data_IF_232155070797
#
_entry.id   IF_232155070797
#
_cell.length_a   1.000
_cell.length_b   1.000
_cell.length_c   1.000
_cell.angle_alpha   90.00
_cell.angle_beta   90.00
_cell.angle_gamma   90.00
#
_symmetry.space_group_name_H-M   'P 1'
#
loop_
_entity.id
_entity.type
_entity.pdbx_description
1 polymer ?
#
# COMPACT_ATOMS: atom_id res chain seq x y z
N UNK A 1 4.36 6.35 -17.75
CA UNK A 1 4.24 5.83 -16.44
C UNK A 1 4.19 4.17 -16.56
N UNK A 2 5.01 3.33 -16.05
CA UNK A 2 4.95 1.62 -15.49
C UNK A 2 4.21 1.57 -14.10
N UNK A 3 3.72 0.38 -13.75
CA UNK A 3 3.26 0.34 -12.76
C UNK A 3 4.33 0.16 -11.44
N UNK A 4 5.46 0.08 -11.92
CA UNK A 4 6.59 0.37 -11.03
C UNK A 4 7.20 1.73 -10.55
N UNK A 5 6.41 2.43 -11.19
CA UNK A 5 6.35 3.63 -11.01
C UNK A 5 5.46 4.28 -9.83
N UNK A 6 4.16 3.94 -10.11
CA UNK A 6 3.37 4.18 -9.11
C UNK A 6 3.60 3.71 -7.74
N UNK A 7 4.12 2.27 -7.51
CA UNK A 7 4.53 1.41 -6.42
C UNK A 7 5.78 2.21 -5.93
N UNK A 8 6.73 3.06 -6.41
CA UNK A 8 7.55 3.94 -5.64
C UNK A 8 7.44 5.16 -5.14
N UNK A 9 5.72 5.88 -5.88
CA UNK A 9 5.51 7.08 -4.88
C UNK A 9 4.62 6.27 -3.72
N UNK A 10 4.84 6.76 -2.77
CA UNK A 10 4.54 6.78 -1.16
C UNK A 10 2.39 6.90 -1.59
N UNK A 11 2.54 7.95 -2.20
CA UNK A 11 0.50 8.16 -2.21
C UNK A 11 0.33 7.06 -2.70
N UNK A 12 0.41 7.28 -4.27
CA UNK A 12 -0.13 5.87 -4.90
C UNK A 12 0.20 4.43 -4.54
N UNK A 13 1.20 3.89 -3.65
CA UNK A 13 1.63 3.02 -3.37
C UNK A 13 0.75 2.67 -2.27
N UNK A 14 0.32 3.66 -1.43
CA UNK A 14 -0.82 3.76 -0.35
C UNK A 14 -1.84 3.23 -0.76
N UNK A 15 -2.59 4.09 -1.51
CA UNK A 15 -3.94 4.03 -2.08
C UNK A 15 -4.10 2.75 -3.03
N UNK A 16 -2.81 2.14 -3.27
CA UNK A 16 -3.10 0.82 -4.05
C UNK A 16 -3.44 -0.25 -3.14
N UNK A 17 -2.52 -0.25 -1.94
CA UNK A 17 -2.38 -0.90 -0.88
C UNK A 17 -3.88 -1.11 -0.42
N UNK A 18 -4.03 0.10 -0.02
CA UNK A 18 -6.45 0.50 0.72
C UNK A 18 -6.56 -0.14 -0.21
N UNK A 19 -6.64 -0.10 -1.80
CA UNK A 19 -7.94 -0.91 -2.66
C UNK A 19 -7.70 -2.31 -2.47
N UNK A 20 -6.25 -2.92 -2.75
CA UNK A 20 -5.96 -4.17 -2.53
C UNK A 20 -6.55 -4.81 -1.49
N UNK A 21 -6.49 -4.37 -0.40
CA UNK A 21 -7.07 -5.05 1.05
C UNK A 21 -8.46 -4.37 1.17
N UNK A 22 -8.86 -3.89 0.74
CA UNK A 22 -10.43 -3.07 0.77
C UNK A 22 -11.00 -4.67 -0.24
N UNK A 23 -10.86 -4.63 -1.27
CA UNK A 23 -11.02 -5.62 -2.36
C UNK A 23 -10.65 -7.04 -2.08
N UNK A 24 -9.58 -7.66 -1.55
CA UNK A 24 -9.33 -8.94 -0.80
C UNK A 24 -10.45 -8.95 0.29
N UNK A 25 -10.84 -8.46 1.24
CA UNK A 25 -11.52 -8.53 2.50
C UNK A 25 -12.74 -8.82 1.82
N UNK A 26 -13.34 -8.14 0.73
CA UNK A 26 -15.03 -7.88 0.24
C UNK A 26 -15.10 -9.28 -0.53
N UNK A 27 -14.28 -9.55 -1.49
CA UNK A 27 -14.03 -10.64 -2.23
C UNK A 27 -13.93 -12.28 -1.54
N UNK A 28 -12.86 -11.95 -0.25
CA UNK A 28 -12.84 -13.22 0.70
C UNK A 28 -14.48 -13.05 0.93
N UNK A 29 -14.80 -12.42 1.43
CA UNK A 29 -16.20 -12.56 2.74
C UNK A 29 -17.20 -12.96 1.33
N UNK A 30 -17.53 -12.47 0.27
CA UNK A 30 -18.61 -13.14 -0.75
C UNK A 30 -18.23 -14.50 -1.23
N UNK A 31 -16.96 -14.83 -1.04
CA UNK A 31 -16.59 -16.52 -1.82
C UNK A 31 -16.85 -17.21 -0.04
N UNK A 32 -16.89 -16.78 1.23
CA UNK A 32 -17.32 -17.49 2.55
C UNK A 32 -18.71 -17.54 2.42
N UNK A 33 -19.66 -16.98 2.24
CA UNK A 33 -20.87 -16.29 2.06
C UNK A 33 -21.03 -16.09 3.12
N UNK A 34 -20.16 -14.91 4.13
CA UNK A 34 -20.58 -14.38 4.95
C UNK A 34 -21.23 -12.59 5.02
N UNK A 35 -22.24 -12.76 3.45
CA UNK A 35 -23.41 -11.67 3.52
C UNK A 35 -22.28 -10.27 3.36
N UNK A 36 -22.98 -9.12 3.88
CA UNK A 36 -22.73 -7.61 3.46
C UNK A 36 -21.79 -7.26 4.20
N UNK A 37 -20.31 -7.30 4.66
CA UNK A 37 -19.67 -6.96 5.45
C UNK A 37 -19.77 -5.19 5.53
N UNK A 38 -20.24 -4.57 6.68
CA UNK A 38 -19.97 -3.37 7.60
C UNK A 38 -18.90 -3.23 6.74
N UNK A 39 -19.11 -1.56 6.81
CA UNK A 39 -17.54 -0.66 6.12
C UNK A 39 -16.58 -0.80 6.62
N UNK A 40 -16.75 -0.89 8.27
CA UNK A 40 -15.19 -1.30 9.54
C UNK A 40 -14.97 -2.14 8.83
N UNK A 41 -15.38 -3.30 8.65
CA UNK A 41 -14.41 -4.41 8.68
C UNK A 41 -13.61 -4.52 7.79
N UNK A 42 -13.88 -3.80 6.34
CA UNK A 42 -12.43 -3.51 5.31
C UNK A 42 -12.16 -2.19 5.08
N UNK A 43 -12.36 -0.88 5.74
CA UNK A 43 -12.20 0.16 5.78
C UNK A 43 -11.15 0.56 6.68
N UNK A 44 -10.84 -0.21 7.94
CA UNK A 44 -10.34 -0.30 9.05
C UNK A 44 -8.79 -0.91 8.80
N UNK A 45 -9.22 -2.13 8.34
CA UNK A 45 -7.67 -2.68 7.79
C UNK A 45 -7.30 -2.58 6.49
N UNK A 46 -7.56 -1.67 5.66
CA UNK A 46 -7.25 -0.92 4.54
C UNK A 46 -6.55 -0.12 4.98
N UNK A 47 -6.87 1.05 5.88
CA UNK A 47 -6.28 1.99 6.02
C UNK A 47 -5.03 2.20 6.81
N UNK A 48 -4.80 0.90 7.85
CA UNK A 48 -3.59 0.98 8.31
C UNK A 48 -2.56 -0.12 7.76
N UNK A 49 -2.94 -0.34 6.72
CA UNK A 49 -2.08 -1.08 5.81
C UNK A 49 -1.86 -0.15 4.85
N UNK A 50 -2.55 0.75 4.64
CA UNK A 50 -2.18 1.96 3.50
C UNK A 50 -0.77 2.84 4.42
N UNK A 51 -1.48 3.13 5.54
CA UNK A 51 -0.26 4.37 6.34
C UNK A 51 1.12 3.15 6.22
N UNK A 52 1.30 1.78 6.93
CA UNK A 52 1.95 1.38 6.99
C UNK A 52 2.86 1.43 5.42
N UNK A 53 2.44 0.70 4.15
CA UNK A 53 3.03 0.66 3.28
C UNK A 53 3.46 2.67 2.97
N UNK A 54 2.70 3.18 2.90
CA UNK A 54 3.23 4.68 2.94
C UNK A 54 4.75 5.17 3.92
N UNK A 55 4.90 4.63 4.79
CA UNK A 55 5.94 4.78 5.84
C UNK A 55 7.48 3.82 5.30
N UNK A 56 6.56 2.62 4.57
CA UNK A 56 7.91 2.02 4.12
C UNK A 56 8.10 2.19 2.87
N UNK A 57 7.60 2.68 2.36
CA UNK A 57 7.77 3.24 0.92
C UNK A 57 8.49 4.53 0.60
N UNK A 58 7.80 5.68 1.53
CA UNK A 58 8.70 7.00 2.00
C UNK A 58 10.04 6.52 2.52
N UNK A 59 10.35 5.93 3.52
CA UNK A 59 11.61 5.22 4.26
C UNK A 59 12.07 4.92 2.94
N UNK A 60 12.10 3.92 2.64
CA UNK A 60 12.78 3.12 1.56
C UNK A 60 13.02 3.87 0.34
N UNK A 61 12.88 4.79 -0.33
CA UNK A 61 13.16 5.63 -1.24
C UNK A 61 14.73 6.54 -0.60
N UNK A 62 14.80 7.10 0.80
CA UNK A 62 15.65 7.65 1.49
C UNK A 62 16.83 6.74 1.41
N UNK A 63 16.59 5.49 1.41
CA UNK A 63 17.63 4.04 1.29
C UNK A 63 18.86 3.83 0.30
N UNK A 64 18.43 4.77 -0.80
CA UNK A 64 19.26 5.00 -1.92
C UNK A 64 20.46 5.39 -1.47
N UNK A 65 21.92 4.26 -1.63
CA UNK A 65 23.14 4.69 -0.88
C UNK A 65 23.46 6.11 -2.05
N UNK A 66 24.29 6.86 -1.13
CA UNK A 66 24.59 8.24 -1.43
C UNK A 66 25.89 7.75 -2.40
N UNK A 67 25.69 8.21 -3.26
CA UNK A 67 26.73 8.07 -4.10
C UNK A 67 27.76 9.16 -3.52
N UNK A 68 28.83 8.63 -3.31
CA UNK A 68 29.76 9.24 -2.67
C UNK A 68 30.31 10.31 -4.17
N UNK A 69 30.45 11.79 -3.87
CA UNK A 69 30.50 13.05 -4.83
C UNK A 69 32.08 13.46 -4.48
N UNK A 70 32.57 13.12 -3.35
CA UNK A 70 34.32 13.14 -3.31
C UNK A 70 35.16 12.78 -4.17
N UNK A 71 35.84 13.60 -4.95
CA UNK A 71 36.97 12.77 -6.01
C UNK A 71 37.84 12.28 -5.43
N UNK A 72 38.36 11.49 -5.98
CA UNK A 72 39.22 10.16 -4.97
C UNK A 72 40.46 11.21 -5.10
#
# INVERSE_FOLDING_TARGET
>A
MELSDYLRDPINAALIAAALTAGYIHVKAQLNNEGKLELNKYAKPAALNAILVYFIVSNGIGQREAISNEPF
#
